data_IF_632216122321
#
_entry.id   IF_632216122321
#
_cell.length_a   1.000
_cell.length_b   1.000
_cell.length_c   1.000
_cell.angle_alpha   90.00
_cell.angle_beta   90.00
_cell.angle_gamma   90.00
#
_symmetry.space_group_name_H-M   'P 1'
#
loop_
_entity.id
_entity.type
_entity.pdbx_description
1 polymer ?
#
# COMPACT_ATOMS: atom_id res chain seq x y z
N UNK A 1 12.36 -1.44 8.12
CA UNK A 1 11.93 -2.71 7.87
C UNK A 1 11.14 -3.39 8.25
N UNK A 2 10.40 -4.04 7.53
CA UNK A 2 8.83 -4.90 7.45
C UNK A 2 8.77 -5.78 8.85
N UNK A 3 7.78 -5.27 9.90
CA UNK A 3 7.85 -5.78 11.30
C UNK A 3 7.39 -7.34 11.28
N UNK A 4 6.67 -7.78 10.59
CA UNK A 4 6.49 -9.11 9.83
C UNK A 4 6.76 -9.73 8.80
N UNK A 5 7.45 -10.56 8.08
CA UNK A 5 7.33 -11.26 6.99
C UNK A 5 7.07 -12.63 7.20
N UNK A 6 6.36 -12.78 5.68
CA UNK A 6 5.51 -14.42 6.20
C UNK A 6 6.42 -14.44 4.85
N UNK A 7 7.49 -15.80 5.08
CA UNK A 7 8.24 -16.50 3.83
C UNK A 7 7.48 -17.66 3.72
N UNK A 8 6.86 -17.91 2.30
CA UNK A 8 5.80 -19.01 2.28
C UNK A 8 6.83 -20.58 2.26
N UNK A 9 6.11 -21.56 2.61
CA UNK A 9 6.54 -23.09 2.50
C UNK A 9 6.09 -23.89 1.91
N UNK A 10 4.64 -23.59 0.88
CA UNK A 10 3.59 -24.71 0.33
C UNK A 10 2.83 -24.93 1.54
N UNK A 11 2.15 -25.84 1.14
CA UNK A 11 1.01 -26.16 2.00
C UNK A 11 0.19 -25.69 3.13
N UNK A 12 0.17 -24.03 2.76
CA UNK A 12 -0.45 -23.48 3.37
C UNK A 12 0.27 -22.80 5.09
N UNK A 13 2.17 -23.35 4.67
CA UNK A 13 2.67 -23.39 6.17
C UNK A 13 3.74 -21.70 5.56
N UNK A 14 4.01 -21.05 6.62
CA UNK A 14 4.82 -19.65 6.50
C UNK A 14 5.99 -19.80 7.58
N UNK A 15 7.01 -19.69 7.27
CA UNK A 15 8.23 -18.81 8.39
C UNK A 15 7.86 -17.94 8.39
N UNK A 16 7.46 -17.74 9.70
CA UNK A 16 7.14 -16.24 10.47
C UNK A 16 8.42 -15.24 10.85
N UNK A 17 8.91 -14.58 10.47
CA UNK A 17 9.87 -13.31 10.83
C UNK A 17 9.36 -12.10 11.81
N UNK A 18 10.01 -11.89 12.66
CA UNK A 18 9.69 -10.78 13.56
C UNK A 18 11.07 -9.72 13.74
N UNK A 19 10.52 -8.54 13.01
CA UNK A 19 11.34 -7.77 13.02
C UNK A 19 12.95 -8.15 12.63
N UNK A 20 13.05 -8.87 11.43
CA UNK A 20 14.21 -9.62 10.83
C UNK A 20 14.50 -10.40 11.58
N UNK A 21 14.22 -11.26 12.64
CA UNK A 21 14.19 -12.55 13.22
C UNK A 21 13.59 -13.65 13.23
N UNK A 22 14.38 -14.33 12.90
CA UNK A 22 13.29 -15.62 12.61
C UNK A 22 12.97 -16.55 13.83
N UNK A 23 10.93 -16.31 13.73
CA UNK A 23 10.28 -16.41 15.26
C UNK A 23 9.90 -18.27 14.58
N UNK A 24 8.99 -18.62 13.92
CA UNK A 24 8.87 -19.78 13.73
C UNK A 24 7.89 -20.21 13.04
N UNK A 25 7.91 -21.65 12.16
CA UNK A 25 6.87 -21.88 11.38
C UNK A 25 5.74 -21.80 11.63
N UNK A 26 4.48 -21.14 11.01
CA UNK A 26 3.41 -21.71 10.97
C UNK A 26 2.60 -21.92 10.19
N UNK A 27 1.06 -22.56 10.39
CA UNK A 27 0.28 -22.50 9.61
C UNK A 27 -0.98 -21.13 9.33
N UNK A 28 -1.72 -21.49 8.13
CA UNK A 28 -1.87 -20.12 7.78
C UNK A 28 -3.11 -19.85 8.71
N UNK A 29 -3.84 -20.51 9.36
CA UNK A 29 -5.10 -20.29 10.05
C UNK A 29 -4.62 -20.07 11.43
N UNK A 30 -3.44 -20.81 12.02
CA UNK A 30 -2.85 -20.25 13.26
C UNK A 30 -2.24 -18.52 13.45
N UNK A 31 -1.64 -18.09 12.12
CA UNK A 31 -1.17 -17.27 12.04
C UNK A 31 -2.12 -15.98 12.54
N UNK A 32 -3.16 -16.31 11.20
CA UNK A 32 -4.52 -15.36 11.39
C UNK A 32 -5.28 -15.37 12.40
N UNK A 33 -5.65 -16.41 12.83
CA UNK A 33 -6.49 -17.20 14.08
C UNK A 33 -5.94 -16.61 15.80
N UNK A 34 -4.69 -16.81 15.80
CA UNK A 34 -4.24 -16.72 17.08
C UNK A 34 -2.80 -16.17 17.18
N UNK A 35 -1.68 -16.34 16.01
CA UNK A 35 -1.17 -14.98 16.44
C UNK A 35 -1.37 -13.60 16.18
N UNK A 36 -1.78 -13.29 14.86
CA UNK A 36 -2.09 -11.96 14.68
C UNK A 36 -2.75 -11.37 15.65
N UNK A 37 -3.69 -11.79 16.36
CA UNK A 37 -4.65 -11.69 17.88
C UNK A 37 -4.18 -11.57 19.06
N UNK A 38 -3.13 -12.11 19.19
CA UNK A 38 -2.40 -12.21 20.70
C UNK A 38 -1.03 -11.59 20.79
N UNK A 39 -0.14 -11.33 19.48
CA UNK A 39 1.36 -10.89 19.48
C UNK A 39 1.31 -10.31 18.02
N UNK A 40 0.62 -10.43 17.32
CA UNK A 40 0.68 -10.18 15.96
C UNK A 40 1.01 -8.32 16.23
N UNK A 41 -0.57 -7.82 16.19
CA UNK A 41 -0.55 -6.74 15.96
C UNK A 41 0.21 -5.81 17.54
N UNK A 42 0.77 -6.17 18.30
CA UNK A 42 1.40 -5.59 19.20
C UNK A 42 2.85 -5.77 18.82
N UNK A 43 3.69 -6.35 17.45
CA UNK A 43 4.64 -5.79 17.23
C UNK A 43 4.75 -5.31 16.27
N UNK A 44 3.62 -4.66 15.60
CA UNK A 44 3.72 -3.59 14.41
C UNK A 44 3.46 -2.53 15.10
N UNK A 45 2.65 -2.33 16.08
CA UNK A 45 2.98 -1.35 16.70
C UNK A 45 4.24 -0.78 17.36
N UNK A 46 4.76 -2.03 17.99
CA UNK A 46 5.60 -1.67 18.48
C UNK A 46 7.27 -0.69 17.82
N UNK A 47 6.56 -1.80 16.46
CA UNK A 47 7.63 -1.30 15.55
C UNK A 47 7.60 0.04 15.16
N UNK A 48 5.63 0.61 15.14
CA UNK A 48 5.54 1.76 14.37
C UNK A 48 5.97 2.72 15.58
N UNK A 49 6.08 2.73 16.88
CA UNK A 49 6.13 3.34 18.01
C UNK A 49 7.58 3.49 17.90
N UNK A 50 8.55 3.23 17.82
CA UNK A 50 10.04 3.43 17.46
C UNK A 50 10.16 4.65 16.26
N UNK A 51 9.34 3.57 15.28
CA UNK A 51 9.62 4.59 14.06
C UNK A 51 8.96 6.48 14.58
N UNK A 52 8.16 6.02 15.24
CA UNK A 52 7.47 7.47 15.54
C UNK A 52 8.61 9.11 16.17
N UNK A 53 9.19 8.08 17.36
CA UNK A 53 10.64 8.56 17.98
C UNK A 53 11.82 9.11 17.06
N UNK A 54 11.83 8.66 15.48
CA UNK A 54 12.62 9.12 14.93
C UNK A 54 12.27 9.65 13.55
N UNK A 55 10.91 10.14 13.40
CA UNK A 55 10.44 10.38 11.79
C UNK A 55 9.75 11.42 11.86
N UNK A 56 9.33 12.40 11.13
CA UNK A 56 8.21 13.34 11.10
C UNK A 56 7.19 12.74 10.39
N UNK A 57 7.32 11.99 9.64
CA UNK A 57 6.52 11.20 8.58
C UNK A 57 6.65 10.02 8.46
N UNK A 58 5.30 9.07 8.54
CA UNK A 58 5.44 7.51 8.23
C UNK A 58 4.51 6.97 7.03
N UNK A 59 4.75 6.76 6.16
CA UNK A 59 3.88 5.73 5.00
C UNK A 59 3.83 4.38 5.53
N UNK A 60 2.46 4.11 5.78
CA UNK A 60 2.28 2.88 5.75
C UNK A 60 1.87 1.98 5.01
N UNK A 61 2.69 1.08 3.86
CA UNK A 61 1.93 0.58 2.57
C UNK A 61 1.67 -0.80 3.07
N UNK A 62 0.00 -0.77 2.72
CA UNK A 62 -0.58 -1.81 2.62
C UNK A 62 -0.25 -3.36 2.01
N UNK A 63 -0.84 -4.52 2.20
CA UNK A 63 -0.65 -5.60 1.16
C UNK A 63 -1.83 -6.03 0.68
N UNK A 64 -1.81 -5.99 -0.83
CA UNK A 64 -2.55 -6.14 -1.66
C UNK A 64 -4.22 -4.90 -1.48
N UNK A 65 -5.22 -6.15 -1.43
CA UNK A 65 -6.52 -5.47 -1.43
C UNK A 65 -6.79 -5.34 -0.06
N UNK A 66 -7.42 -4.01 0.87
CA UNK A 66 -7.43 -3.68 2.17
C UNK A 66 -9.10 -5.02 2.47
N UNK A 67 -9.63 -4.98 1.41
CA UNK A 67 -10.80 -5.46 1.27
C UNK A 67 -11.11 -7.46 0.61
N UNK A 68 -10.26 -7.85 1.79
CA UNK A 68 -10.22 -9.06 1.75
C UNK A 68 -11.00 -9.89 2.86
N UNK A 69 -12.59 -9.55 2.41
CA UNK A 69 -13.23 -9.99 3.19
C UNK A 69 -13.21 -11.33 4.22
N UNK A 70 -12.80 -11.96 4.09
CA UNK A 70 -12.70 -12.97 4.89
C UNK A 70 -11.71 -12.96 5.95
N UNK A 71 -10.39 -12.48 5.69
CA UNK A 71 -9.52 -11.94 6.50
C UNK A 71 -9.80 -10.57 7.17
N UNK A 72 -10.06 -9.65 6.95
CA UNK A 72 -10.69 -8.55 7.19
C UNK A 72 -10.17 -8.22 8.71
N UNK A 73 -10.68 -8.90 9.65
CA UNK A 73 -10.96 -9.06 11.02
C UNK A 73 -8.87 -9.31 11.66
N UNK A 74 -8.28 -9.73 10.47
CA UNK A 74 -7.03 -9.98 10.65
C UNK A 74 -6.16 -9.28 9.91
N UNK A 75 -6.69 -8.25 9.07
CA UNK A 75 -5.71 -7.53 8.57
C UNK A 75 -5.05 -6.15 9.24
N UNK A 76 -3.91 -6.97 9.85
CA UNK A 76 -2.87 -5.81 10.06
C UNK A 76 -1.80 -5.24 9.50
N UNK A 77 -1.86 -5.67 8.07
CA UNK A 77 -1.35 -4.77 6.77
C UNK A 77 -2.10 -3.87 6.24
N UNK A 78 -3.38 -3.78 6.43
CA UNK A 78 -4.04 -2.84 5.57
C UNK A 78 -5.31 -1.61 6.59
N UNK A 79 -6.19 -2.48 6.85
CA UNK A 79 -7.04 -1.28 7.75
C UNK A 79 -7.17 -1.49 9.26
N UNK A 80 -6.83 -2.70 9.53
CA UNK A 80 -6.74 -2.41 11.29
C UNK A 80 -5.68 -1.62 11.90
N UNK A 81 -4.18 -1.72 11.25
CA UNK A 81 -3.42 -0.80 11.62
C UNK A 81 -3.68 0.36 11.33
N UNK A 82 -4.29 0.75 10.24
CA UNK A 82 -4.67 2.04 10.12
C UNK A 82 -5.91 2.92 11.18
N UNK A 83 -6.77 1.95 11.30
CA UNK A 83 -7.72 1.64 12.50
C UNK A 83 -7.03 2.28 14.28
N UNK A 84 -6.43 1.28 14.52
CA UNK A 84 -6.04 1.36 15.60
C UNK A 84 -5.34 2.69 15.78
N UNK A 85 -4.54 3.25 14.62
CA UNK A 85 -3.85 4.84 15.15
C UNK A 85 -4.80 5.82 14.21
N UNK A 86 -5.70 5.97 14.32
CA UNK A 86 -6.46 6.79 13.48
C UNK A 86 -5.80 7.49 12.18
N UNK A 87 -5.52 6.51 11.28
CA UNK A 87 -4.23 7.17 9.97
C UNK A 87 -5.56 7.16 8.79
N UNK A 88 -5.22 8.46 8.02
CA UNK A 88 -6.03 8.71 6.88
C UNK A 88 -5.25 7.47 5.76
N UNK A 89 -6.06 7.11 4.54
CA UNK A 89 -5.63 5.98 3.95
C UNK A 89 -5.84 6.57 2.65
N UNK A 90 -5.30 6.24 1.51
CA UNK A 90 -5.23 6.79 0.04
C UNK A 90 -5.85 5.27 -0.12
N UNK A 91 -7.00 5.27 -1.25
CA UNK A 91 -6.68 3.78 -2.37
C UNK A 91 -5.82 4.14 -3.40
N UNK A 92 -4.68 3.22 -4.18
CA UNK A 92 -4.37 3.91 -5.53
C UNK A 92 -5.12 2.67 -6.12
N UNK A 93 -5.62 2.63 -7.18
CA UNK A 93 -5.84 1.79 -8.54
C UNK A 93 -4.84 1.79 -9.85
N UNK A 94 -4.76 0.73 -10.05
CA UNK A 94 -3.94 0.43 -11.29
C UNK A 94 -5.37 0.55 -12.40
N UNK A 95 -5.12 1.94 -13.03
CA UNK A 95 -5.75 1.64 -14.80
C UNK A 95 -5.69 1.07 -15.97
N UNK A 96 -4.48 0.18 -15.97
CA UNK A 96 -3.63 -0.32 -17.36
C UNK A 96 -4.60 -1.36 -17.06
N UNK A 97 -4.93 -1.95 -15.81
CA UNK A 97 -5.53 -3.32 -15.85
C UNK A 97 -7.09 -3.39 -16.49
N UNK A 98 -7.50 -2.17 -16.50
CA UNK A 98 -8.97 -2.17 -16.65
C UNK A 98 -10.14 -2.16 -15.61
N UNK A 99 -11.19 -1.67 -15.87
CA UNK A 99 -11.98 -1.67 -14.07
C UNK A 99 -11.79 -1.09 -12.65
N UNK A 100 -10.88 0.30 -12.84
CA UNK A 100 -10.44 0.79 -11.72
C UNK A 100 -11.42 1.55 -10.70
N UNK A 101 -12.13 2.02 -11.62
CA UNK A 101 -13.68 2.43 -10.93
C UNK A 101 -14.16 1.52 -10.13
N UNK A 102 -14.57 0.69 -10.83
CA UNK A 102 -15.70 -0.19 -10.22
C UNK A 102 -14.83 -1.14 -9.11
N UNK A 103 -13.25 -1.42 -9.43
CA UNK A 103 -12.97 -2.01 -7.98
C UNK A 103 -12.23 -1.03 -7.25
N UNK A 104 -11.99 0.29 -7.28
CA UNK A 104 -12.26 1.78 -6.47
C UNK A 104 -13.70 1.18 -5.31
N UNK A 105 -15.07 1.46 -5.95
CA UNK A 105 -16.44 1.30 -5.66
C UNK A 105 -16.42 0.26 -4.91
N UNK A 106 -16.51 -1.16 -5.52
CA UNK A 106 -16.65 -2.29 -4.90
C UNK A 106 -15.99 -2.37 -3.33
N UNK A 107 -14.13 -1.97 -3.49
CA UNK A 107 -13.30 -2.03 -2.38
C UNK A 107 -13.91 -1.27 -1.22
N UNK A 108 -14.07 -0.05 -1.82
CA UNK A 108 -15.04 0.78 -0.54
C UNK A 108 -16.05 0.22 0.17
N UNK A 109 -17.12 0.08 -0.77
CA UNK A 109 -18.15 -0.78 0.19
C UNK A 109 -18.41 -1.92 0.74
N UNK A 110 -16.93 -3.09 0.12
CA UNK A 110 -16.98 -3.98 0.85
C UNK A 110 -16.12 -3.82 2.76
N UNK A 111 -15.75 -2.47 2.47
CA UNK A 111 -15.18 -2.38 3.80
C UNK A 111 -16.11 -2.14 4.90
N UNK A 112 -15.66 -2.17 6.34
CA UNK A 112 -16.51 -1.44 7.22
C UNK A 112 -16.74 0.12 7.05
N UNK A 113 -18.05 0.28 7.55
CA UNK A 113 -18.28 1.91 7.87
C UNK A 113 -17.05 2.65 8.30
N UNK A 114 -16.62 2.10 9.17
CA UNK A 114 -15.66 2.67 10.72
C UNK A 114 -13.90 2.45 9.39
N UNK A 115 -13.83 1.60 8.40
CA UNK A 115 -12.75 2.13 7.27
C UNK A 115 -12.98 2.78 6.40
N UNK A 116 -14.30 2.60 5.91
CA UNK A 116 -14.39 3.76 4.95
C UNK A 116 -14.56 5.35 5.12
N UNK A 117 -14.42 5.82 6.58
CA UNK A 117 -13.98 6.85 6.99
C UNK A 117 -12.94 7.46 7.00
N UNK A 118 -11.55 6.21 7.22
CA UNK A 118 -10.69 6.24 7.16
C UNK A 118 -9.96 6.85 5.72
N UNK A 119 -10.12 6.27 4.55
CA UNK A 119 -10.24 6.63 3.34
C UNK A 119 -10.81 7.85 3.38
N UNK A 120 -9.53 8.58 2.36
CA UNK A 120 -9.79 10.17 2.73
C UNK A 120 -10.06 10.43 0.66
N UNK A 121 -9.47 9.18 0.31
CA UNK A 121 -9.58 9.44 -1.24
C UNK A 121 -9.31 8.67 -2.25
N UNK A 122 -8.78 8.87 -3.22
CA UNK A 122 -7.96 8.24 -4.73
C UNK A 122 -6.48 8.36 -5.20
N UNK A 123 -6.00 7.29 -5.41
CA UNK A 123 -5.19 7.92 -6.48
C UNK A 123 -5.09 6.86 -7.96
N UNK A 124 -5.58 6.94 -9.10
CA UNK A 124 -5.33 6.41 -10.09
C UNK A 124 -3.54 6.28 -11.03
N UNK A 125 -3.37 5.32 -10.70
CA UNK A 125 -2.10 4.75 -11.03
C UNK A 125 -1.70 4.54 -12.85
N UNK A 126 -0.75 4.57 -13.50
CA UNK A 126 -0.30 3.32 -14.97
C UNK A 126 -1.25 4.16 -15.51
N UNK A 127 -1.95 5.19 -15.67
CA UNK A 127 -2.92 6.09 -17.01
C UNK A 127 -2.15 6.10 -18.12
N UNK A 128 -2.27 5.95 -19.24
CA UNK A 128 -2.25 6.04 -20.45
C UNK A 128 -3.09 7.23 -21.44
N UNK A 129 -3.15 7.92 -21.98
CA UNK A 129 -3.14 9.00 -22.75
C UNK A 129 -4.06 10.31 -22.46
N UNK A 130 -4.93 11.19 -22.67
CA UNK A 130 -5.15 12.53 -22.15
C UNK A 130 -5.89 12.13 -20.84
N UNK A 131 -5.71 12.75 -19.47
CA UNK A 131 -6.68 13.30 -18.31
C UNK A 131 -7.37 13.19 -18.98
N UNK A 132 -7.78 14.60 -19.57
CA UNK A 132 -9.26 14.93 -19.48
C UNK A 132 -10.32 13.96 -19.86
N UNK A 133 -10.15 12.71 -20.47
CA UNK A 133 -11.35 11.83 -20.77
C UNK A 133 -11.59 11.43 -20.02
N UNK A 134 -10.59 11.46 -18.33
CA UNK A 134 -11.04 10.61 -17.18
C UNK A 134 -11.34 11.58 -16.29
N UNK A 135 -11.63 12.56 -16.29
CA UNK A 135 -12.54 13.87 -15.32
C UNK A 135 -13.93 13.55 -15.31
N UNK A 136 -14.82 13.20 -16.46
CA UNK A 136 -16.22 12.94 -15.80
C UNK A 136 -16.41 11.76 -15.10
N UNK A 137 -15.65 10.49 -15.02
CA UNK A 137 -15.51 9.38 -14.35
C UNK A 137 -15.55 9.89 -12.68
N UNK A 138 -14.20 11.40 -12.42
CA UNK A 138 -13.87 11.37 -11.40
C UNK A 138 -15.20 12.01 -10.65
N UNK A 139 -16.01 13.15 -11.32
CA UNK A 139 -17.36 13.30 -10.74
C UNK A 139 -18.44 12.37 -10.71
N UNK A 140 -18.01 11.12 -11.24
CA UNK A 140 -19.21 9.80 -10.71
C UNK A 140 -18.79 9.12 -9.57
N UNK A 141 -17.14 9.18 -9.55
CA UNK A 141 -16.65 8.41 -8.39
C UNK A 141 -16.93 9.06 -7.34
N UNK A 142 -16.58 10.65 -7.11
CA UNK A 142 -16.78 11.33 -5.80
C UNK A 142 -18.73 11.32 -5.98
N UNK A 143 -19.73 11.23 -6.59
CA UNK A 143 -21.05 10.94 -6.40
C UNK A 143 -21.29 9.66 -5.64
N UNK A 144 -20.64 8.66 -6.04
CA UNK A 144 -20.92 7.22 -5.34
C UNK A 144 -20.16 7.04 -4.01
N UNK A 145 -18.85 7.64 -3.71
CA UNK A 145 -17.69 7.28 -2.43
C UNK A 145 -17.79 8.52 -1.99
N UNK A 146 -18.56 9.99 -2.32
CA UNK A 146 -17.93 10.79 -1.52
C UNK A 146 -16.75 11.84 -1.25
N UNK A 147 -15.61 10.98 -1.67
CA UNK A 147 -14.55 10.99 -1.63
C UNK A 147 -13.63 11.84 -2.60
N UNK A 148 -12.52 12.07 -2.69
CA UNK A 148 -11.95 12.84 -4.13
C UNK A 148 -11.00 12.00 -4.53
N UNK A 149 -10.86 12.26 -6.05
CA UNK A 149 -9.20 11.68 -6.51
C UNK A 149 -8.26 12.59 -6.37
N UNK A 150 -6.66 12.75 -5.94
CA UNK A 150 -5.84 13.53 -5.78
C UNK A 150 -4.72 13.75 -6.61
N UNK A 151 -4.92 12.64 -7.86
CA UNK A 151 -4.40 13.05 -9.16
C UNK A 151 -4.47 11.21 -9.48
N UNK A 152 -3.40 11.55 -10.88
CA UNK A 152 -3.21 10.59 -11.80
C UNK A 152 -1.87 10.69 -12.35
N UNK A 153 -1.29 9.32 -11.81
CA UNK A 153 -0.04 9.36 -12.09
C UNK A 153 0.18 8.16 -13.51
N UNK A 154 0.51 9.19 -14.58
CA UNK A 154 0.90 8.23 -15.87
C UNK A 154 1.77 7.20 -15.51
N UNK A 155 1.53 6.47 -16.91
CA UNK A 155 1.85 5.27 -17.05
C UNK A 155 3.60 5.56 -17.50
N UNK A 156 4.54 5.41 -16.77
CA UNK A 156 5.81 5.78 -17.48
C UNK A 156 6.94 4.89 -17.31
N UNK A 157 8.57 4.86 -18.21
CA UNK A 157 9.40 3.87 -18.02
C UNK A 157 10.00 4.67 -17.21
N UNK A 158 10.12 3.61 -15.30
CA UNK A 158 11.19 3.98 -14.51
C UNK A 158 12.15 2.35 -14.75
N UNK A 159 12.98 2.45 -14.19
CA UNK A 159 14.65 1.72 -14.02
C UNK A 159 14.32 1.14 -12.77
N UNK A 160 13.77 1.06 -12.24
CA UNK A 160 13.95 0.77 -10.55
C UNK A 160 14.13 -0.98 -10.72
N UNK A 161 14.05 -1.47 -9.23
CA UNK A 161 14.72 -2.72 -9.05
C UNK A 161 13.42 -3.25 -8.99
N UNK A 162 12.77 -4.49 -9.25
CA UNK A 162 11.43 -4.87 -9.09
C UNK A 162 11.52 -5.40 -7.42
N UNK A 163 10.84 -4.79 -6.16
CA UNK A 163 10.56 -5.67 -5.15
C UNK A 163 10.10 -7.19 -4.61
N UNK A 164 9.03 -7.47 -5.36
CA UNK A 164 8.93 -8.47 -5.69
C UNK A 164 7.51 -9.07 -6.52
N UNK A 165 7.78 -9.58 -8.12
CA UNK A 165 6.81 -9.66 -8.82
C UNK A 165 6.45 -11.26 -8.94
N UNK A 166 5.75 -11.46 -9.09
CA UNK A 166 4.61 -12.59 -9.27
C UNK A 166 5.08 -12.95 -10.82
N UNK A 167 6.55 -13.87 -11.28
CA UNK A 167 6.81 -14.32 -13.03
C UNK A 167 7.57 -13.34 -13.01
N UNK A 168 8.26 -12.70 -12.29
CA UNK A 168 10.14 -12.02 -13.26
C UNK A 168 10.96 -12.34 -12.37
N UNK A 169 11.62 -13.15 -12.51
CA UNK A 169 13.29 -13.61 -12.10
C UNK A 169 13.78 -11.43 -11.85
N UNK A 170 13.80 -11.66 -10.64
CA UNK A 170 14.81 -10.39 -9.99
C UNK A 170 16.23 -10.20 -11.00
N UNK A 171 16.10 -9.36 -11.65
CA UNK A 171 17.58 -9.27 -12.20
C UNK A 171 19.11 -8.98 -11.08
N UNK A 172 19.62 -10.02 -10.96
CA UNK A 172 20.53 -9.34 -10.22
C UNK A 172 21.19 -8.27 -10.58
N UNK A 173 21.05 -7.52 -9.18
CA UNK A 173 21.84 -6.29 -9.37
C UNK A 173 22.83 -5.89 -8.25
N UNK A 174 24.28 -5.76 -8.84
CA UNK A 174 25.56 -5.47 -7.28
C UNK A 174 25.27 -4.20 -7.37
N UNK A 175 24.67 -4.13 -6.04
CA UNK A 175 24.86 -2.79 -5.26
C UNK A 175 26.60 -2.12 -5.27
N UNK A 176 27.11 -1.36 -6.07
CA UNK A 176 27.70 -0.72 -6.28
C UNK A 176 27.28 0.55 -6.31
N UNK A 177 28.65 1.87 -6.25
CA UNK A 177 28.27 3.43 -6.36
C UNK A 177 28.02 3.52 -7.80
N UNK A 178 27.89 3.06 -8.70
CA UNK A 178 27.19 3.77 -9.88
C UNK A 178 26.14 3.17 -10.34
N UNK A 179 25.21 1.90 -9.91
CA UNK A 179 24.27 1.12 -9.93
C UNK A 179 23.18 2.19 -8.53
N UNK A 180 24.13 2.31 -7.55
CA UNK A 180 23.33 3.13 -6.77
C UNK A 180 22.42 4.86 -7.32
N UNK A 181 23.89 5.10 -7.91
CA UNK A 181 23.78 6.88 -8.37
C UNK A 181 22.68 6.55 -9.46
N UNK A 182 22.54 5.51 -10.02
CA UNK A 182 21.58 5.49 -11.67
C UNK A 182 19.98 5.27 -10.53
N UNK A 183 19.49 4.70 -9.40
CA UNK A 183 18.51 4.32 -8.62
C UNK A 183 17.77 6.15 -8.33
N UNK A 184 19.07 6.17 -7.69
CA UNK A 184 18.67 7.72 -6.82
C UNK A 184 18.32 8.49 -7.90
N UNK A 185 18.72 8.70 -9.30
CA UNK A 185 18.01 9.39 -10.35
C UNK A 185 17.02 9.00 -10.85
N UNK A 186 16.80 7.30 -10.97
CA UNK A 186 15.18 7.52 -11.78
C UNK A 186 14.26 7.57 -10.31
N UNK A 187 14.62 7.44 -9.39
CA UNK A 187 14.02 8.23 -7.97
C UNK A 187 13.34 9.05 -7.97
N UNK A 188 14.48 10.54 -8.09
CA UNK A 188 14.36 11.74 -8.07
C UNK A 188 13.15 11.97 -9.60
N UNK A 189 13.36 11.27 -10.90
CA UNK A 189 12.57 11.55 -11.95
C UNK A 189 11.30 10.85 -11.38
N UNK A 190 10.93 9.83 -10.73
CA UNK A 190 9.25 9.45 -10.09
C UNK A 190 9.14 10.70 -9.23
N UNK A 191 9.83 11.14 -8.43
CA UNK A 191 9.19 11.96 -7.25
C UNK A 191 8.77 13.68 -8.10
N UNK A 192 9.33 13.76 -8.87
CA UNK A 192 8.91 14.92 -9.43
C UNK A 192 7.86 14.36 -10.40
N UNK A 193 7.65 13.42 -11.09
CA UNK A 193 6.52 12.99 -12.01
C UNK A 193 4.90 12.85 -10.47
N UNK A 194 5.64 12.17 -9.44
CA UNK A 194 4.69 11.90 -8.63
C UNK A 194 3.78 13.35 -8.69
N UNK A 195 4.52 14.53 -8.15
CA UNK A 195 4.61 15.78 -7.33
C UNK A 195 3.64 16.47 -8.41
N UNK A 196 4.18 16.37 -9.67
CA UNK A 196 3.81 17.07 -10.70
C UNK A 196 2.30 16.15 -11.11
N UNK A 197 1.73 15.14 -10.71
CA UNK A 197 0.61 13.93 -11.07
C UNK A 197 -0.50 14.37 -10.05
N UNK A 198 0.21 14.27 -8.74
CA UNK A 198 -1.15 14.47 -7.27
C UNK A 198 -0.79 15.56 -6.94
N UNK A 199 -2.06 16.06 -6.24
CA UNK A 199 -2.27 17.54 -5.46
C UNK A 199 -1.61 16.82 -3.92
N UNK A 200 -0.11 17.04 -4.09
CA UNK A 200 0.39 16.99 -3.06
C UNK A 200 -0.04 17.89 -1.56
N UNK A 201 -0.18 19.33 -1.73
CA UNK A 201 -0.44 20.02 -0.69
C UNK A 201 -2.01 19.49 -0.09
N UNK A 202 -2.63 19.13 -0.69
CA UNK A 202 -4.42 18.37 -0.02
C UNK A 202 -3.86 16.89 0.64
N UNK A 203 -2.55 16.39 0.14
CA UNK A 203 -2.42 14.86 0.89
C UNK A 203 -1.80 15.41 1.98
N UNK A 204 -0.91 16.74 2.27
CA UNK A 204 -0.35 16.60 3.48
C UNK A 204 -1.24 17.52 4.55
N UNK A 205 -2.14 18.08 4.04
CA UNK A 205 -3.42 18.60 4.87
C UNK A 205 -4.12 17.31 5.56
N UNK A 206 -4.19 16.03 5.28
CA UNK A 206 -4.49 14.72 6.01
C UNK A 206 -3.22 14.58 6.86
N UNK A 207 -2.18 15.16 7.21
CA UNK A 207 -1.27 14.50 8.13
C UNK A 207 -1.20 15.50 9.36
N UNK A 208 -1.21 16.53 8.82
CA UNK A 208 -1.25 18.03 9.61
C UNK A 208 -2.11 17.82 10.22
#
# INVERSE_FOLDING_TARGET
MNPILLKPLGNYYSTVFLQGKKYKKMYAIDYYKKFVRTKGLKVVLDSLWRLKQKYDVIIIEGAGSPAEINLQKFDIANMKIAEKINSPVLLVSDIDRGGSFASIVGTLALLDKKHQKLVKGFVINKFRGDINILKPGFTKLKQNTKKPVFGVIPMTNINLPEEDSLGVKPKPMTFNKKNIDKIDREIDKLSKLVKKSLNIKAIERLIS
#
